data_IF_994101808472
#
_entry.id   IF_994101808472
#
_cell.length_a   1.000
_cell.length_b   1.000
_cell.length_c   1.000
_cell.angle_alpha   90.00
_cell.angle_beta   90.00
_cell.angle_gamma   90.00
#
_symmetry.space_group_name_H-M   'P 1'
#
loop_
_entity.id
_entity.type
_entity.pdbx_description
1 polymer ?
#
# COMPACT_ATOMS: atom_id res chain seq x y z
N UNK A 1 -12.45 44.67 44.33
CA UNK A 1 -12.53 45.37 43.14
C UNK A 1 -11.10 45.48 42.24
N UNK A 2 -10.46 45.38 40.86
CA UNK A 2 -10.66 44.54 40.20
C UNK A 2 -9.88 44.11 39.28
N UNK A 3 -10.25 42.50 39.20
CA UNK A 3 -8.77 41.80 38.35
C UNK A 3 -9.23 42.79 36.76
N UNK A 4 -8.00 42.57 36.02
CA UNK A 4 -7.76 42.13 34.64
C UNK A 4 -6.53 41.18 34.17
N UNK A 5 -7.06 40.52 33.12
CA UNK A 5 -6.09 39.27 32.77
C UNK A 5 -4.90 39.81 31.96
N UNK A 6 -4.17 39.37 32.18
CA UNK A 6 -2.96 38.90 30.67
C UNK A 6 -2.96 37.06 31.20
N UNK A 7 -2.65 36.67 29.99
CA UNK A 7 -2.86 35.59 29.24
C UNK A 7 -1.92 35.45 28.56
N UNK A 8 -1.05 34.66 28.70
CA UNK A 8 -0.21 34.21 27.59
C UNK A 8 -0.69 33.13 26.82
N UNK A 9 -0.49 33.41 26.00
CA UNK A 9 -0.98 32.12 24.46
C UNK A 9 0.07 31.76 23.99
N UNK A 10 -0.01 30.21 24.99
CA UNK A 10 0.70 29.35 24.89
C UNK A 10 -0.13 28.22 23.96
N UNK A 11 0.23 28.29 22.09
CA UNK A 11 -0.15 27.81 21.58
C UNK A 11 0.09 26.21 21.29
N UNK A 12 -0.62 25.13 22.80
CA UNK A 12 -0.53 24.03 22.38
C UNK A 12 -1.28 23.27 21.76
N UNK A 13 -0.75 22.51 20.65
CA UNK A 13 -1.30 21.59 19.83
C UNK A 13 -2.69 21.36 20.72
N UNK A 14 -3.84 21.69 20.15
CA UNK A 14 -5.11 20.78 19.89
C UNK A 14 -5.19 19.75 19.31
N UNK A 15 -4.17 19.07 19.92
CA UNK A 15 -5.16 17.16 19.70
C UNK A 15 -5.80 17.29 20.17
N UNK A 16 -7.00 17.35 19.12
CA UNK A 16 -8.58 16.98 19.17
C UNK A 16 -8.91 15.57 20.25
N UNK A 17 -8.73 15.71 21.11
CA UNK A 17 -9.39 15.02 22.04
C UNK A 17 -11.03 14.61 22.12
N UNK A 18 -10.88 13.91 20.38
CA UNK A 18 -12.58 13.64 20.72
C UNK A 18 -12.57 12.00 20.27
N UNK A 19 -12.20 11.23 21.41
CA UNK A 19 -12.21 9.95 21.20
C UNK A 19 -11.61 9.41 20.01
N UNK A 20 -10.07 8.87 19.64
CA UNK A 20 -10.01 8.06 18.36
C UNK A 20 -10.30 7.30 18.67
N UNK A 21 -10.97 6.53 18.48
CA UNK A 21 -11.26 4.93 17.90
C UNK A 21 -9.23 4.17 17.91
N UNK A 22 -9.17 3.49 19.14
CA UNK A 22 -7.93 2.79 18.96
C UNK A 22 -7.41 1.63 17.64
N UNK A 23 -8.47 1.85 16.78
CA UNK A 23 -8.47 0.77 16.13
C UNK A 23 -8.59 1.64 14.15
N UNK A 24 -8.14 2.61 13.94
CA UNK A 24 -8.90 3.27 12.65
C UNK A 24 -7.06 2.98 12.26
N UNK A 25 -7.55 1.60 11.03
CA UNK A 25 -6.62 1.53 10.13
C UNK A 25 -6.44 2.77 9.06
N UNK A 26 -5.25 3.17 9.22
CA UNK A 26 -4.96 4.29 8.22
C UNK A 26 -4.97 4.06 6.95
N UNK A 27 -5.34 4.94 5.92
CA UNK A 27 -4.82 4.59 4.49
C UNK A 27 -3.38 3.98 4.36
N UNK A 28 -3.46 3.34 3.18
CA UNK A 28 -1.57 2.77 2.43
C UNK A 28 -1.51 3.43 1.05
N UNK A 29 -0.40 4.38 1.27
CA UNK A 29 -0.17 4.70 0.08
C UNK A 29 1.09 3.37 -0.31
N UNK A 30 1.55 2.99 -1.67
CA UNK A 30 2.44 2.21 -2.29
C UNK A 30 3.59 3.11 -2.93
N UNK A 31 4.57 3.04 -1.94
CA UNK A 31 5.60 3.79 -3.00
C UNK A 31 6.99 3.05 -3.56
N UNK A 32 7.01 2.90 -5.00
CA UNK A 32 7.90 1.83 -5.21
C UNK A 32 9.70 2.50 -5.12
N UNK A 33 10.35 1.91 -4.56
CA UNK A 33 11.29 2.38 -4.31
C UNK A 33 12.68 2.54 -5.82
N UNK A 34 13.24 3.60 -5.52
CA UNK A 34 14.57 3.44 -6.39
C UNK A 34 15.77 2.64 -5.63
N UNK A 35 16.88 2.69 -6.49
CA UNK A 35 17.88 1.64 -6.22
C UNK A 35 19.23 2.56 -6.52
N UNK A 36 19.88 2.29 -5.24
CA UNK A 36 21.56 2.59 -5.49
C UNK A 36 22.49 1.29 -4.89
N UNK A 37 23.94 1.64 -5.27
CA UNK A 37 25.40 0.81 -5.19
C UNK A 37 25.62 0.65 -3.91
N UNK A 38 25.71 0.24 -2.92
CA UNK A 38 26.25 0.74 -1.55
C UNK A 38 27.20 -0.44 -0.88
N UNK A 39 28.52 -0.31 -1.04
CA UNK A 39 29.33 -1.03 -0.43
C UNK A 39 29.34 -2.55 -1.36
N UNK A 40 29.00 -2.16 -3.21
CA UNK A 40 28.60 -3.46 -3.76
C UNK A 40 27.43 -4.19 -3.05
N UNK A 41 26.54 -3.62 -2.41
CA UNK A 41 24.96 -4.44 -2.62
C UNK A 41 24.06 -3.00 -2.88
N UNK A 42 22.92 -3.46 -3.84
CA UNK A 42 21.37 -2.90 -3.75
C UNK A 42 20.97 -2.97 -2.62
N UNK A 43 20.64 -1.78 -2.32
CA UNK A 43 20.00 -1.04 -1.74
C UNK A 43 19.09 -0.22 -1.88
N UNK A 44 17.83 -0.55 -1.87
CA UNK A 44 16.46 0.01 -2.18
C UNK A 44 15.72 1.15 -1.04
N UNK A 45 15.07 2.49 -1.67
CA UNK A 45 15.56 3.74 -1.18
C UNK A 45 14.32 4.33 -1.44
N UNK A 46 13.73 5.54 -0.67
CA UNK A 46 13.16 6.28 -0.86
C UNK A 46 12.97 7.48 -0.42
N UNK A 47 12.94 9.03 -1.45
CA UNK A 47 13.41 10.46 -0.60
C UNK A 47 12.44 10.41 0.67
N UNK A 48 13.23 11.30 1.23
CA UNK A 48 12.50 11.22 2.68
C UNK A 48 11.29 12.20 2.70
N UNK A 49 11.12 13.10 1.76
CA UNK A 49 9.66 14.41 1.52
C UNK A 49 8.94 13.98 0.98
N UNK A 50 8.68 12.74 -0.33
CA UNK A 50 7.44 11.92 -0.58
C UNK A 50 7.06 11.33 0.97
N UNK A 51 8.12 10.46 1.73
CA UNK A 51 7.23 9.86 2.84
C UNK A 51 6.76 10.88 3.65
N UNK A 52 7.32 11.55 4.50
CA UNK A 52 6.94 12.71 4.98
C UNK A 52 5.72 13.53 4.78
N UNK A 53 5.69 13.66 3.69
CA UNK A 53 4.15 14.55 3.11
C UNK A 53 3.12 13.63 3.34
N UNK A 54 3.52 12.42 2.86
CA UNK A 54 2.31 11.17 2.70
C UNK A 54 1.45 11.47 4.36
N UNK A 55 3.21 11.20 5.13
CA UNK A 55 2.47 10.74 6.91
C UNK A 55 2.06 12.03 7.11
N UNK A 56 2.19 13.50 6.95
CA UNK A 56 1.82 15.17 7.07
C UNK A 56 0.50 14.85 7.39
N UNK A 57 -0.06 14.72 5.85
CA UNK A 57 -1.43 14.15 5.72
C UNK A 57 -1.81 13.36 5.83
N UNK A 58 -1.38 12.41 6.62
CA UNK A 58 -3.11 11.21 7.33
C UNK A 58 -2.64 9.90 6.91
N UNK A 59 -1.73 9.42 5.84
CA UNK A 59 -1.38 8.45 5.19
C UNK A 59 -0.29 7.93 5.70
N UNK A 60 0.05 6.30 5.62
CA UNK A 60 0.96 5.35 5.77
C UNK A 60 1.94 4.98 4.37
N UNK A 61 3.09 5.50 4.62
CA UNK A 61 3.93 4.92 2.85
C UNK A 61 4.15 3.70 3.53
N UNK A 62 3.94 2.65 2.51
CA UNK A 62 4.54 1.25 2.14
C UNK A 62 5.87 1.14 1.18
N UNK A 63 6.59 1.20 1.05
CA UNK A 63 7.66 1.02 0.27
C UNK A 63 7.52 -0.54 -0.77
N UNK A 64 7.62 -0.64 -1.89
CA UNK A 64 7.47 -1.71 -2.78
C UNK A 64 9.33 -1.76 -2.99
N UNK A 65 9.78 -2.91 -3.03
CA UNK A 65 10.99 -2.95 -3.17
C UNK A 65 11.11 -3.15 -4.75
N UNK A 66 11.93 -3.31 -5.40
CA UNK A 66 12.56 -3.65 -6.68
C UNK A 66 12.89 -5.03 -6.83
N UNK A 67 12.60 -5.88 -6.37
CA UNK A 67 12.66 -7.44 -6.70
C UNK A 67 12.03 -8.28 -7.90
N UNK A 68 12.63 -9.13 -8.29
CA UNK A 68 12.22 -9.45 -9.58
C UNK A 68 11.17 -10.87 -9.52
N UNK A 69 9.75 -11.11 -10.07
CA UNK A 69 8.70 -11.77 -9.82
C UNK A 69 7.91 -10.62 -8.94
N UNK A 70 8.02 -9.86 -7.97
CA UNK A 70 7.61 -8.73 -6.93
C UNK A 70 5.88 -8.52 -7.92
N UNK A 71 5.89 -8.16 -9.16
CA UNK A 71 5.29 -7.87 -9.99
C UNK A 71 3.40 -8.77 -10.22
N UNK A 72 3.99 -9.76 -9.63
CA UNK A 72 3.12 -11.21 -9.96
C UNK A 72 2.70 -11.04 -8.33
N UNK A 73 2.92 -10.73 -7.28
CA UNK A 73 2.68 -10.72 -6.11
C UNK A 73 2.57 -8.95 -5.39
N UNK A 74 1.89 -8.06 -6.70
CA UNK A 74 1.01 -7.24 -5.69
C UNK A 74 -0.22 -7.54 -5.08
N UNK A 75 -0.81 -8.34 -5.18
CA UNK A 75 -2.42 -8.16 -4.48
C UNK A 75 -1.74 -8.70 -3.24
N UNK A 76 -0.52 -8.95 -3.00
CA UNK A 76 -0.13 -9.45 -1.21
C UNK A 76 -0.28 -7.99 -0.17
N UNK A 77 -0.10 -7.00 -1.20
CA UNK A 77 0.30 -5.25 -0.65
C UNK A 77 -1.61 -5.31 -0.51
N UNK A 78 -2.51 -5.95 -0.67
CA UNK A 78 -4.09 -5.20 -0.47
C UNK A 78 -4.07 -5.02 1.16
N UNK A 79 -5.44 -4.21 1.30
CA UNK A 79 -5.89 -3.11 0.59
C UNK A 79 -4.60 -1.76 0.52
N UNK A 80 -5.21 -1.60 -1.03
CA UNK A 80 -4.28 -0.57 -1.53
C UNK A 80 -5.14 0.90 -1.80
N UNK A 81 -4.88 2.00 -1.08
CA UNK A 81 -5.16 3.13 -1.55
C UNK A 81 -4.98 4.50 -1.24
N UNK A 82 -4.19 4.00 -2.08
CA UNK A 82 -3.06 5.26 -2.99
C UNK A 82 -1.77 4.80 -3.57
N UNK A 83 -1.45 5.26 -4.76
CA UNK A 83 0.25 4.51 -5.28
C UNK A 83 0.63 6.23 -5.64
N UNK A 84 2.20 6.41 -5.37
CA UNK A 84 3.31 7.26 -5.56
C UNK A 84 3.77 6.80 -6.37
N UNK A 85 4.13 6.99 -7.36
CA UNK A 85 5.84 6.85 -8.20
C UNK A 85 5.93 7.62 -8.34
N UNK A 86 7.59 7.79 -8.07
CA UNK A 86 8.53 9.04 -7.83
C UNK A 86 9.24 8.74 -9.02
N UNK A 87 10.54 9.12 -8.80
CA UNK A 87 11.83 9.71 -10.08
C UNK A 87 11.92 8.20 -10.46
N UNK A 88 13.13 8.53 -11.47
CA UNK A 88 14.07 7.27 -11.69
C UNK A 88 14.94 7.19 -13.21
N UNK A 89 15.58 6.17 -13.39
CA UNK A 89 15.60 6.04 -14.35
C UNK A 89 15.31 5.48 -15.38
N UNK A 90 15.66 5.40 -17.17
CA UNK A 90 14.90 5.69 -18.24
C UNK A 90 13.90 4.34 -18.38
N UNK A 91 12.35 4.89 -18.59
CA UNK A 91 11.74 3.42 -19.08
C UNK A 91 12.24 2.51 -20.43
N UNK A 92 12.46 1.48 -20.61
CA UNK A 92 12.27 1.01 -21.83
C UNK A 92 11.14 0.95 -22.66
N UNK A 93 12.37 1.92 -23.94
CA UNK A 93 11.72 2.19 -24.73
C UNK A 93 11.00 1.17 -25.83
N UNK A 94 10.92 -0.59 -26.06
CA UNK A 94 10.12 -1.31 -26.20
C UNK A 94 8.71 -1.80 -25.28
N UNK A 95 8.36 -0.97 -24.52
CA UNK A 95 7.12 -0.55 -23.71
C UNK A 95 6.50 0.69 -24.29
N UNK A 96 7.13 1.51 -25.34
CA UNK A 96 6.18 2.75 -25.57
C UNK A 96 6.49 2.81 -27.70
N UNK A 97 7.38 2.27 -28.21
CA UNK A 97 7.87 2.56 -29.35
C UNK A 97 7.14 0.91 -30.43
N UNK A 98 6.56 1.52 -31.29
CA UNK A 98 5.71 0.60 -31.96
C UNK A 98 6.38 0.33 -33.22
N UNK A 99 7.79 1.34 -33.82
CA UNK A 99 8.37 0.27 -34.98
C UNK A 99 9.07 1.86 -35.67
N UNK A 100 8.99 3.42 -34.69
CA UNK A 100 9.90 3.82 -35.32
C UNK A 100 11.09 4.98 -34.61
N UNK A 101 11.84 4.83 -33.71
CA UNK A 101 12.82 5.81 -33.25
C UNK A 101 13.34 6.17 -34.53
N UNK A 102 13.22 7.94 -34.38
CA UNK A 102 14.07 8.58 -35.33
C UNK A 102 15.07 8.82 -35.02
N UNK A 103 15.72 7.97 -33.76
CA UNK A 103 17.08 7.93 -33.27
C UNK A 103 18.06 7.34 -34.10
N UNK A 104 19.23 7.93 -34.46
CA UNK A 104 20.04 6.95 -35.43
C UNK A 104 21.11 6.18 -33.87
N UNK A 105 21.79 4.85 -34.35
CA UNK A 105 22.49 4.38 -33.42
C UNK A 105 23.72 5.29 -32.36
N UNK A 106 24.06 6.26 -33.47
CA UNK A 106 24.71 7.33 -32.63
C UNK A 106 24.22 8.33 -32.25
N UNK A 107 23.10 8.73 -32.30
CA UNK A 107 22.38 9.92 -31.42
C UNK A 107 21.53 8.89 -29.87
N UNK A 108 21.57 7.30 -30.25
CA UNK A 108 21.03 7.12 -29.07
C UNK A 108 22.70 6.63 -28.13
N UNK A 109 23.67 6.78 -28.77
CA UNK A 109 24.89 6.32 -28.51
C UNK A 109 25.39 7.69 -27.25
N UNK A 110 24.80 8.80 -28.11
CA UNK A 110 25.34 10.36 -27.68
C UNK A 110 24.38 10.35 -26.43
N UNK A 111 23.11 10.29 -26.17
CA UNK A 111 22.37 9.99 -25.33
C UNK A 111 23.05 9.56 -23.65
N UNK A 112 23.07 8.18 -24.28
CA UNK A 112 23.83 7.20 -23.34
C UNK A 112 25.43 7.84 -22.58
N UNK A 113 25.69 8.46 -23.33
CA UNK A 113 27.26 9.07 -23.02
C UNK A 113 26.71 10.69 -22.12
N UNK A 114 25.74 10.79 -22.64
CA UNK A 114 25.16 12.20 -21.98
C UNK A 114 24.84 12.48 -20.71
N UNK A 115 24.00 11.20 -20.49
CA UNK A 115 22.77 10.54 -19.31
C UNK A 115 23.39 9.56 -18.52
N UNK A 116 24.36 8.73 -18.56
CA UNK A 116 25.16 7.95 -18.12
C UNK A 116 24.46 6.85 -16.76
N UNK A 117 23.95 7.73 -15.85
CA UNK A 117 23.35 8.03 -14.88
C UNK A 117 21.83 7.00 -14.85
N UNK A 118 20.68 7.79 -15.53
CA UNK A 118 19.90 7.87 -16.32
C UNK A 118 19.48 6.63 -17.27
N UNK A 119 20.02 6.83 -18.28
CA UNK A 119 19.84 5.63 -19.43
C UNK A 119 20.10 4.25 -19.07
N UNK A 120 19.73 4.32 -17.78
CA UNK A 120 20.22 2.38 -17.35
C UNK A 120 18.49 1.95 -17.14
N UNK A 121 18.48 0.92 -18.17
CA UNK A 121 16.58 0.18 -18.22
C UNK A 121 16.85 -0.36 -16.77
N UNK A 122 15.92 -0.57 -16.07
CA UNK A 122 15.19 -1.41 -15.02
C UNK A 122 13.85 -2.12 -15.53
N UNK A 123 14.08 -3.40 -15.93
CA UNK A 123 12.59 -4.09 -16.77
C UNK A 123 11.87 -4.32 -14.97
N UNK A 124 12.49 -4.92 -14.01
CA UNK A 124 11.66 -5.10 -12.57
C UNK A 124 11.11 -3.92 -12.64
N UNK A 125 11.53 -3.02 -12.00
CA UNK A 125 10.63 -1.18 -11.82
C UNK A 125 9.71 -1.52 -12.94
N UNK A 126 10.32 -1.34 -14.11
CA UNK A 126 9.34 -0.56 -15.00
C UNK A 126 8.01 -1.88 -15.06
N UNK A 127 8.04 -3.32 -15.12
CA UNK A 127 6.81 -4.11 -14.72
C UNK A 127 5.98 -3.71 -13.45
N UNK A 128 6.86 -3.62 -12.10
CA UNK A 128 6.18 -3.79 -10.53
C UNK A 128 4.90 -2.51 -11.30
N UNK A 129 5.85 -1.49 -11.80
CA UNK A 129 5.31 0.04 -11.94
C UNK A 129 4.15 0.00 -13.10
N UNK A 130 4.48 -0.24 -14.06
CA UNK A 130 2.79 -0.30 -14.58
C UNK A 130 1.85 -1.35 -14.63
N UNK A 131 2.24 -2.66 -13.76
CA UNK A 131 1.30 -3.05 -13.38
C UNK A 131 0.60 -2.19 -12.23
N UNK A 132 1.31 -1.44 -11.33
CA UNK A 132 0.61 -0.95 -10.24
C UNK A 132 -0.40 0.53 -10.85
N UNK A 133 0.54 0.68 -11.94
CA UNK A 133 -0.78 1.97 -12.50
C UNK A 133 -1.71 1.27 -13.42
N UNK A 134 -1.56 0.08 -14.00
CA UNK A 134 -3.00 -0.41 -14.90
C UNK A 134 -3.68 -0.67 -13.73
N UNK A 135 -3.23 -0.98 -12.32
CA UNK A 135 -4.22 -1.67 -11.13
C UNK A 135 -5.41 0.35 -10.79
N UNK A 136 -4.46 1.18 -10.64
CA UNK A 136 -5.35 2.11 -10.55
C UNK A 136 -5.80 2.96 -11.90
N UNK A 137 -5.65 2.50 -12.73
CA UNK A 137 -6.34 3.09 -13.86
C UNK A 137 -8.12 2.30 -13.91
N UNK A 138 -7.82 0.79 -13.80
CA UNK A 138 -8.84 -0.37 -13.70
C UNK A 138 -10.12 -0.05 -12.43
N UNK A 139 -9.02 0.35 -11.40
CA UNK A 139 -9.78 0.42 -9.73
C UNK A 139 -9.92 1.88 -9.12
N UNK A 140 -9.66 2.70 -10.30
CA UNK A 140 -9.83 4.35 -10.25
C UNK A 140 -9.12 4.27 -8.40
N UNK A 141 -8.22 3.71 -8.40
CA UNK A 141 -7.35 4.46 -6.76
C UNK A 141 -6.40 5.27 -7.47
N UNK A 142 -6.58 6.50 -5.91
CA UNK A 142 -5.55 7.70 -6.21
C UNK A 142 -4.23 7.17 -6.45
N UNK A 143 -3.72 8.21 -7.64
CA UNK A 143 -2.16 7.96 -8.39
C UNK A 143 -2.36 9.11 -8.32
N UNK A 144 -0.80 9.61 -7.86
CA UNK A 144 0.54 10.76 -7.96
C UNK A 144 1.97 9.85 -8.65
N UNK A 145 1.53 10.70 -9.79
CA UNK A 145 2.96 10.62 -10.72
C UNK A 145 3.59 11.28 -10.54
N UNK A 146 5.25 11.37 -10.38
CA UNK A 146 6.40 12.55 -10.38
C UNK A 146 7.54 11.87 -10.96
N UNK A 147 7.63 12.78 -12.02
CA UNK A 147 8.74 12.70 -13.04
C UNK A 147 9.06 11.41 -14.10
N UNK A 148 9.96 10.10 -13.56
CA UNK A 148 9.23 8.92 -13.94
C UNK A 148 8.50 8.97 -14.06
N UNK A 149 7.63 8.66 -12.85
CA UNK A 149 5.69 8.13 -12.79
C UNK A 149 4.91 8.24 -13.37
N UNK A 150 5.12 9.79 -13.81
CA UNK A 150 3.84 10.29 -14.73
C UNK A 150 3.96 10.05 -16.19
N UNK A 151 5.45 9.36 -16.49
CA UNK A 151 5.90 8.85 -17.85
C UNK A 151 5.29 7.50 -17.98
N UNK A 152 5.50 6.59 -16.58
CA UNK A 152 4.90 5.55 -16.76
C UNK A 152 3.59 4.99 -16.79
N UNK A 153 2.72 6.44 -16.07
CA UNK A 153 0.97 6.48 -16.78
C UNK A 153 0.75 6.90 -17.65
N UNK A 154 1.56 7.54 -18.22
CA UNK A 154 0.74 7.66 -19.43
C UNK A 154 1.13 6.81 -20.52
N UNK A 155 2.11 5.94 -20.55
CA UNK A 155 2.64 4.88 -21.21
C UNK A 155 2.02 3.52 -20.90
N UNK A 156 1.37 3.84 -19.67
CA UNK A 156 -0.29 2.38 -19.11
C UNK A 156 -1.24 2.72 -19.85
N UNK A 157 -0.90 3.57 -20.61
CA UNK A 157 -2.12 4.50 -21.33
C UNK A 157 -2.20 4.31 -22.49
N UNK A 158 -1.20 4.19 -23.27
CA UNK A 158 -0.71 3.82 -24.55
C UNK A 158 -0.38 5.12 -24.97
N UNK A 159 0.36 6.10 -24.39
CA UNK A 159 0.89 6.91 -24.53
C UNK A 159 2.50 6.84 -25.10
N UNK A 160 3.24 7.88 -25.77
CA UNK A 160 4.52 7.58 -25.78
C UNK A 160 5.35 8.63 -25.24
N UNK A 161 6.97 8.57 -25.09
CA UNK A 161 7.92 9.09 -24.95
C UNK A 161 8.81 9.86 -25.61
N UNK A 162 9.63 10.86 -25.55
CA UNK A 162 11.00 11.38 -26.49
C UNK A 162 11.74 10.37 -25.47
N UNK A 163 12.76 9.63 -26.01
CA UNK A 163 13.52 8.82 -25.38
C UNK A 163 15.09 10.14 -24.80
N UNK A 164 15.03 11.07 -25.58
CA UNK A 164 16.12 12.67 -25.02
C UNK A 164 14.90 13.62 -25.77
N UNK A 165 14.82 14.58 -24.86
CA UNK A 165 14.00 16.19 -25.33
C UNK A 165 14.46 16.98 -26.05
N UNK A 166 15.76 17.01 -25.59
CA UNK A 166 16.96 17.93 -25.96
C UNK A 166 17.10 17.85 -27.15
N UNK A 167 17.51 16.28 -27.98
CA UNK A 167 17.74 15.76 -29.26
C UNK A 167 16.42 15.63 -30.00
N UNK A 168 15.12 15.45 -29.60
CA UNK A 168 14.21 15.29 -30.41
C UNK A 168 13.08 16.33 -30.33
N UNK A 169 12.92 17.23 -29.43
CA UNK A 169 12.20 18.21 -29.39
C UNK A 169 12.66 19.60 -29.30
N UNK A 170 14.03 20.00 -28.71
CA UNK A 170 14.53 21.51 -28.45
C UNK A 170 15.01 21.55 -29.49
N UNK A 171 16.11 20.71 -30.02
CA UNK A 171 16.71 21.23 -31.15
C UNK A 171 15.61 21.05 -32.33
N UNK A 172 14.80 20.63 -32.36
CA UNK A 172 13.93 20.68 -34.42
C UNK A 172 12.87 21.95 -33.83
N UNK A 173 12.59 22.45 -33.08
CA UNK A 173 11.37 23.58 -33.18
C UNK A 173 12.28 24.81 -32.30
N UNK A 174 13.69 25.03 -32.19
CA UNK A 174 14.30 25.91 -32.08
C UNK A 174 14.12 27.37 -30.60
N UNK A 175 13.64 26.18 -29.66
CA UNK A 175 13.55 26.82 -28.36
C UNK A 175 14.42 26.47 -27.83
N UNK A 176 15.53 26.82 -27.06
CA UNK A 176 16.11 26.17 -26.34
C UNK A 176 15.70 26.30 -24.66
N UNK A 177 15.05 24.98 -24.19
CA UNK A 177 14.72 24.25 -23.14
C UNK A 177 15.76 23.73 -22.24
N UNK A 178 16.58 23.66 -21.56
CA UNK A 178 17.10 23.25 -20.30
C UNK A 178 16.29 22.48 -19.48
N UNK A 179 16.16 20.86 -19.80
CA UNK A 179 15.00 20.26 -19.06
C UNK A 179 16.16 19.28 -18.15
N UNK A 180 17.68 19.70 -18.12
CA UNK A 180 18.22 18.66 -16.73
C UNK A 180 19.88 19.62 -16.95
N UNK A 181 20.28 19.86 -15.78
CA UNK A 181 21.33 20.49 -15.89
C UNK A 181 22.14 19.70 -14.25
N UNK A 182 23.14 19.27 -14.99
CA UNK A 182 23.85 18.13 -13.84
C UNK A 182 24.71 19.21 -12.87
N UNK A 183 25.04 20.45 -13.18
CA UNK A 183 25.54 21.33 -12.38
C UNK A 183 24.94 21.58 -11.11
N UNK A 184 23.63 22.20 -11.88
CA UNK A 184 22.70 22.64 -11.07
C UNK A 184 21.35 21.96 -10.66
N UNK A 185 21.40 20.67 -9.95
CA UNK A 185 20.61 19.43 -9.71
C UNK A 185 19.42 19.68 -9.27
N UNK A 186 19.37 20.73 -8.11
CA UNK A 186 17.97 20.97 -7.60
C UNK A 186 17.86 22.40 -7.58
N UNK A 187 18.23 23.36 -8.23
CA UNK A 187 18.36 24.60 -7.73
C UNK A 187 17.72 25.06 -9.77
N UNK A 188 17.84 24.48 -10.69
CA UNK A 188 17.69 24.42 -12.12
C UNK A 188 16.18 24.93 -11.97
N UNK A 189 15.39 25.67 -12.84
CA UNK A 189 14.31 26.08 -13.28
C UNK A 189 14.23 26.24 -14.60
N UNK A 190 12.75 26.03 -14.98
CA UNK A 190 12.44 26.59 -16.11
C UNK A 190 10.84 27.31 -15.95
N UNK A 191 10.13 28.31 -16.64
CA UNK A 191 8.92 28.35 -17.08
C UNK A 191 7.96 27.48 -17.19
N UNK A 192 7.43 27.30 -16.88
CA UNK A 192 5.43 26.57 -17.47
C UNK A 192 4.58 27.60 -17.33
N UNK A 193 3.78 27.30 -18.84
CA UNK A 193 2.18 27.61 -19.37
C UNK A 193 1.67 26.73 -18.51
N UNK A 194 0.72 27.25 -17.35
CA UNK A 194 -0.24 26.61 -16.61
C UNK A 194 -1.89 27.10 -17.34
N UNK A 195 -2.79 25.62 -17.34
CA UNK A 195 -3.68 25.91 -18.30
C UNK A 195 -4.90 25.85 -17.38
N UNK A 196 -5.66 26.96 -18.03
CA UNK A 196 -7.21 27.43 -17.06
C UNK A 196 -7.60 26.61 -16.93
N UNK A 197 -8.83 26.64 -15.79
CA UNK A 197 -9.77 25.29 -15.71
C UNK A 197 -9.17 23.85 -15.18
N UNK A 198 -7.62 23.84 -14.76
CA UNK A 198 -7.16 22.99 -14.15
C UNK A 198 -6.23 22.71 -12.79
N UNK A 199 -6.76 21.72 -12.06
CA UNK A 199 -6.00 21.74 -10.39
C UNK A 199 -4.90 22.16 -10.45
N UNK A 200 -3.84 22.28 -11.56
CA UNK A 200 -2.89 22.68 -10.75
C UNK A 200 -2.95 24.10 -11.00
N UNK A 201 -3.75 24.97 -11.83
CA UNK A 201 -4.03 26.17 -11.73
C UNK A 201 -4.43 26.87 -10.26
N UNK A 202 -5.55 25.99 -9.89
CA UNK A 202 -5.93 25.87 -8.11
C UNK A 202 -5.12 25.90 -7.54
N UNK A 203 -4.35 25.17 -7.53
CA UNK A 203 -2.93 25.06 -6.35
C UNK A 203 -2.15 25.68 -6.57
N UNK A 204 -1.84 26.48 -7.47
CA UNK A 204 -0.77 27.57 -8.05
C UNK A 204 -1.03 29.19 -7.99
N UNK A 205 -2.76 29.26 -7.62
CA UNK A 205 -3.60 30.00 -7.76
C UNK A 205 -2.63 31.61 -7.56
N UNK A 206 -1.98 31.80 -5.95
CA UNK A 206 -1.59 32.83 -5.76
C UNK A 206 0.02 33.03 -5.99
N UNK A 207 0.69 32.23 -6.59
CA UNK A 207 1.70 31.69 -7.35
C UNK A 207 1.79 32.10 -8.54
N UNK A 208 0.79 32.02 -9.33
CA UNK A 208 0.73 32.21 -11.01
C UNK A 208 1.23 33.70 -11.43
N UNK A 209 1.91 33.61 -12.39
CA UNK A 209 2.43 35.40 -12.77
C UNK A 209 1.66 35.13 -14.00
N UNK A 210 0.85 37.30 -14.35
CA UNK A 210 0.87 36.70 -15.78
C UNK A 210 1.91 36.97 -16.96
N UNK A 211 1.88 36.01 -17.57
CA UNK A 211 2.74 36.30 -18.93
C UNK A 211 1.92 36.52 -20.21
N UNK A 212 2.85 37.04 -21.47
CA UNK A 212 2.27 36.74 -22.31
C UNK A 212 1.21 35.68 -23.05
N UNK A 213 1.27 34.91 -22.93
CA UNK A 213 1.25 33.27 -23.48
C UNK A 213 -0.16 32.23 -22.44
N UNK A 214 -0.19 33.63 -21.58
CA UNK A 214 -0.97 32.85 -20.10
C UNK A 214 -0.91 32.95 -19.26
N UNK A 215 -0.82 32.27 -17.50
CA UNK A 215 -0.55 32.19 -16.44
C UNK A 215 0.51 31.02 -16.08
N UNK A 216 1.67 31.99 -15.88
CA UNK A 216 2.80 31.05 -15.66
C UNK A 216 3.71 30.55 -14.27
N UNK A 217 4.34 29.27 -13.78
CA UNK A 217 4.63 29.25 -12.81
C UNK A 217 6.52 28.96 -13.15
N UNK A 218 7.41 28.90 -12.36
CA UNK A 218 8.59 28.61 -12.41
C UNK A 218 8.84 26.89 -11.78
N UNK A 219 8.76 25.84 -12.39
CA UNK A 219 8.80 24.89 -12.16
C UNK A 219 10.90 24.45 -12.20
N UNK A 220 10.69 23.32 -10.83
CA UNK A 220 12.22 22.73 -11.14
C UNK A 220 12.47 21.57 -12.43
N UNK A 221 13.54 21.29 -12.77
CA UNK A 221 13.82 19.99 -13.84
C UNK A 221 14.84 19.34 -13.99
N UNK A 222 14.66 18.08 -14.15
CA UNK A 222 15.74 17.09 -13.81
C UNK A 222 15.20 16.07 -14.76
N UNK A 223 15.22 15.82 -15.87
CA UNK A 223 14.76 14.84 -17.07
C UNK A 223 15.49 15.07 -18.22
N UNK A 224 15.80 13.93 -18.95
CA UNK A 224 16.02 13.98 -19.98
C UNK A 224 14.75 13.43 -21.05
N UNK A 225 13.75 12.39 -20.31
CA UNK A 225 12.84 11.72 -21.64
C UNK A 225 11.70 13.06 -21.06
N UNK A 226 10.31 12.49 -21.74
CA UNK A 226 9.17 13.57 -21.20
C UNK A 226 8.15 12.69 -22.13
N UNK A 227 7.24 13.39 -21.97
CA UNK A 227 5.77 13.17 -22.61
C UNK A 227 5.97 13.32 -24.11
N UNK A 228 5.68 12.54 -25.35
CA UNK A 228 5.78 12.87 -26.61
C UNK A 228 4.30 12.58 -27.17
N UNK A 229 3.67 11.91 -27.40
CA UNK A 229 2.12 11.54 -27.09
C UNK A 229 1.67 11.44 -26.03
N UNK A 230 0.71 12.11 -25.59
CA UNK A 230 -0.18 12.19 -24.44
C UNK A 230 -1.08 11.20 -24.61
N UNK A 231 -1.30 10.36 -24.10
CA UNK A 231 -2.26 9.17 -23.94
C UNK A 231 -3.51 9.92 -24.01
N UNK A 232 -5.12 9.30 -24.67
CA UNK A 232 -6.03 10.48 -25.15
C UNK A 232 -6.72 10.32 -23.81
N UNK A 233 -6.68 9.36 -22.82
CA UNK A 233 -7.68 9.41 -21.22
C UNK A 233 -7.11 10.86 -20.85
N UNK A 234 -6.22 11.81 -21.12
CA UNK A 234 -5.72 12.49 -20.51
C UNK A 234 -5.79 13.91 -20.62
N UNK A 235 -5.92 14.85 -20.21
CA UNK A 235 -5.74 16.63 -20.43
C UNK A 235 -4.31 17.13 -19.92
N UNK A 236 -3.54 17.76 -20.68
CA UNK A 236 -2.60 18.45 -19.48
C UNK A 236 -3.02 19.32 -18.94
N UNK A 237 -2.06 19.77 -18.14
CA UNK A 237 -2.33 21.40 -16.76
C UNK A 237 -1.52 21.89 -17.12
N UNK A 238 -0.10 21.76 -17.73
CA UNK A 238 1.07 23.01 -18.17
C UNK A 238 1.83 22.16 -19.19
N UNK A 239 2.51 23.35 -19.87
CA UNK A 239 3.27 22.73 -20.84
C UNK A 239 4.89 24.00 -20.71
N UNK A 240 5.64 23.53 -20.59
CA UNK A 240 6.65 23.76 -21.01
C UNK A 240 7.07 24.97 -22.57
N UNK A 241 7.76 26.17 -22.96
CA UNK A 241 7.92 26.57 -23.62
C UNK A 241 8.10 26.16 -24.90
N UNK A 242 9.00 24.75 -25.08
CA UNK A 242 8.76 24.21 -26.40
C UNK A 242 7.83 23.09 -26.26
N UNK A 243 7.31 23.14 -25.87
CA UNK A 243 5.64 22.45 -25.61
C UNK A 243 5.56 21.22 -25.01
N UNK A 244 6.63 20.46 -24.80
CA UNK A 244 6.69 19.59 -23.75
C UNK A 244 5.68 19.46 -22.91
N UNK A 245 4.58 18.58 -22.15
CA UNK A 245 3.71 18.62 -21.26
C UNK A 245 4.73 18.26 -19.82
N UNK A 246 4.43 18.94 -19.05
CA UNK A 246 4.93 18.89 -18.20
C UNK A 246 4.32 18.71 -16.52
N UNK A 247 2.46 18.67 -16.90
CA UNK A 247 1.44 18.18 -16.07
C UNK A 247 0.04 17.81 -16.64
N UNK A 248 -0.03 16.72 -16.67
CA UNK A 248 -1.45 16.28 -16.87
C UNK A 248 -2.52 15.54 -15.61
N UNK A 249 -3.97 14.84 -16.15
CA UNK A 249 -4.87 14.78 -15.35
C UNK A 249 -5.76 14.01 -16.35
N UNK A 250 -6.41 13.16 -15.19
CA UNK A 250 -7.76 12.13 -15.79
C UNK A 250 -8.72 12.85 -15.73
N UNK A 251 -9.31 13.84 -16.82
CA UNK A 251 -10.36 14.88 -16.40
C UNK A 251 -11.91 13.74 -15.62
N UNK A 252 -11.62 12.74 -15.66
CA UNK A 252 -13.10 11.79 -15.50
C UNK A 252 -12.93 11.38 -14.03
N UNK A 253 -11.79 11.50 -13.17
CA UNK A 253 -11.48 11.11 -12.57
C UNK A 253 -10.65 11.98 -11.33
N UNK A 254 -11.08 13.09 -11.26
CA UNK A 254 -10.54 14.27 -10.61
C UNK A 254 -11.17 15.12 -9.27
N UNK A 255 -11.80 14.05 -8.28
CA UNK A 255 -12.24 14.62 -7.37
C UNK A 255 -11.92 14.46 -6.52
N UNK A 256 -10.85 14.99 -5.50
CA UNK A 256 -10.29 14.22 -4.15
C UNK A 256 -11.36 14.13 -3.07
N UNK A 257 -12.39 14.60 -3.02
CA UNK A 257 -13.58 14.33 -1.94
C UNK A 257 -14.31 13.06 -2.05
N UNK A 258 -13.93 12.60 -3.35
CA UNK A 258 -14.85 11.42 -4.01
C UNK A 258 -13.89 10.62 -3.80
N UNK A 259 -12.74 10.25 -3.72
CA UNK A 259 -11.18 9.86 -4.12
C UNK A 259 -11.21 8.83 -5.47
N UNK A 260 -10.95 10.37 -5.68
CA UNK A 260 -10.87 10.30 -7.32
C UNK A 260 -9.39 11.22 -7.57
N UNK A 261 -8.39 10.49 -8.24
CA UNK A 261 -7.16 11.67 -8.37
C UNK A 261 -6.01 10.58 -9.20
N UNK A 262 -5.96 11.04 -10.16
CA UNK A 262 -4.85 10.11 -10.96
C UNK A 262 -4.22 11.61 -11.95
N UNK A 263 -3.05 11.67 -12.01
CA UNK A 263 -2.24 12.57 -11.97
C UNK A 263 -0.81 11.97 -12.65
N UNK A 264 -0.09 13.22 -13.14
CA UNK A 264 1.20 13.02 -13.76
C UNK A 264 1.94 14.06 -13.15
N UNK A 265 3.36 14.92 -12.98
CA UNK A 265 3.50 16.06 -12.89
C UNK A 265 5.25 15.50 -13.63
N UNK A 266 5.84 16.27 -14.36
CA UNK A 266 6.71 15.92 -14.77
C UNK A 266 7.68 16.39 -14.06
N UNK A 267 7.90 17.77 -13.06
CA UNK A 267 8.81 18.08 -12.22
C UNK A 267 8.46 18.05 -10.91
N UNK A 268 9.26 18.43 -10.02
CA UNK A 268 9.17 17.87 -8.94
C UNK A 268 8.58 19.20 -7.59
N UNK A 269 7.24 19.08 -7.36
CA UNK A 269 7.20 19.79 -6.37
C UNK A 269 7.59 19.82 -5.16
N UNK A 270 7.97 18.45 -4.21
CA UNK A 270 8.70 18.32 -3.37
C UNK A 270 9.90 18.54 -3.05
N UNK A 271 10.82 19.01 -4.48
CA UNK A 271 11.98 19.44 -4.57
C UNK A 271 12.66 21.12 -4.62
N UNK A 272 10.54 21.60 -5.10
CA UNK A 272 11.06 22.76 -5.30
C UNK A 272 11.47 23.84 -3.97
N UNK A 273 12.70 23.98 -3.81
CA UNK A 273 12.85 24.68 -2.37
C UNK A 273 13.93 25.01 -1.90
N UNK A 274 14.15 26.30 -1.36
CA UNK A 274 14.89 27.19 -1.22
C UNK A 274 16.55 26.49 -0.83
N UNK A 275 17.49 27.01 -1.94
CA UNK A 275 18.30 26.22 -0.94
C UNK A 275 18.85 27.02 0.41
N UNK A 276 19.17 26.18 1.21
CA UNK A 276 19.48 26.64 2.35
C UNK A 276 21.11 26.20 2.74
N UNK A 277 21.94 27.02 2.44
CA UNK A 277 23.46 26.80 2.66
C UNK A 277 23.44 26.59 4.46
N UNK A 278 22.55 25.78 4.98
CA UNK A 278 22.32 25.13 6.08
C UNK A 278 23.04 23.76 6.05
N UNK A 279 24.61 23.76 7.29
CA UNK A 279 24.47 22.34 7.53
C UNK A 279 23.67 21.54 8.00
N UNK A 280 23.28 20.43 7.72
CA UNK A 280 21.89 19.21 8.26
C UNK A 280 22.27 19.19 10.06
N UNK A 281 23.64 19.34 10.13
CA UNK A 281 24.11 18.94 11.84
C UNK A 281 23.20 19.89 12.67
N UNK A 282 22.53 20.99 12.25
CA UNK A 282 22.33 22.42 13.42
C UNK A 282 20.84 22.50 12.82
N UNK A 283 19.54 21.97 12.06
CA UNK A 283 18.46 21.92 11.79
C UNK A 283 17.32 20.98 12.53
N UNK A 284 16.67 21.43 13.34
CA UNK A 284 15.48 20.63 13.84
C UNK A 284 14.87 20.38 12.70
N UNK A 285 14.32 19.43 13.36
CA UNK A 285 12.65 18.33 11.75
C UNK A 285 11.85 19.66 11.55
N UNK A 286 11.36 20.05 12.68
CA UNK A 286 10.27 21.01 12.47
C UNK A 286 10.93 22.25 11.84
N UNK A 287 12.20 22.92 11.83
CA UNK A 287 12.60 24.00 10.99
C UNK A 287 12.75 23.44 9.39
N UNK A 288 13.22 22.22 9.14
CA UNK A 288 12.97 21.95 7.37
C UNK A 288 11.89 21.29 7.11
N UNK A 289 10.78 21.86 7.79
CA UNK A 289 8.92 21.69 7.71
C UNK A 289 8.36 22.62 7.35
N UNK A 290 8.72 23.88 7.82
CA UNK A 290 7.83 24.85 7.57
C UNK A 290 7.62 25.21 6.22
N UNK A 291 6.65 25.73 5.98
CA UNK A 291 6.00 26.06 4.49
C UNK A 291 6.88 27.36 3.88
N UNK A 292 7.77 27.82 4.94
CA UNK A 292 8.54 28.85 4.27
C UNK A 292 10.00 28.40 4.25
N UNK A 293 10.36 27.30 3.51
CA UNK A 293 11.14 26.65 2.89
C UNK A 293 11.15 26.47 1.35
N UNK A 294 9.61 26.08 0.78
CA UNK A 294 9.45 25.75 -0.19
C UNK A 294 9.63 27.58 -1.61
N UNK A 295 9.76 26.73 -2.64
CA UNK A 295 9.76 28.25 -3.56
C UNK A 295 8.18 28.40 -3.95
N UNK A 296 7.46 27.87 -3.20
CA UNK A 296 6.19 28.11 -3.03
C UNK A 296 5.54 27.75 -1.99
N UNK A 297 4.73 28.41 -1.58
CA UNK A 297 3.77 27.32 -0.17
C UNK A 297 3.08 26.43 -0.81
N UNK A 298 2.30 26.63 -1.57
CA UNK A 298 1.42 25.35 -2.56
C UNK A 298 2.26 24.54 -2.88
N UNK A 299 3.76 23.93 -2.89
CA UNK A 299 4.38 23.28 -3.04
C UNK A 299 3.60 21.41 -2.67
N UNK A 300 3.64 21.61 -1.40
CA UNK A 300 2.92 20.86 -0.99
C UNK A 300 1.02 20.12 -1.16
N UNK A 301 0.86 21.58 -1.73
CA UNK A 301 -0.96 20.97 -1.56
C UNK A 301 -1.15 20.16 -3.32
N UNK A 302 -0.17 19.24 -3.69
CA UNK A 302 -0.18 18.60 -4.54
C UNK A 302 -0.61 16.91 -3.94
N UNK A 303 0.22 16.67 -3.03
CA UNK A 303 -0.03 16.17 -1.62
C UNK A 303 -0.84 15.80 -0.87
N UNK A 304 -1.27 17.46 -0.43
CA UNK A 304 -2.64 17.17 0.52
C UNK A 304 -3.44 16.88 -0.46
N UNK A 305 -4.17 16.95 -1.34
CA UNK A 305 -5.24 16.78 -2.51
C UNK A 305 -4.97 15.30 -2.70
N UNK A 306 -3.81 15.00 -3.03
CA UNK A 306 -3.56 13.08 -3.39
C UNK A 306 -3.74 12.44 -2.10
N UNK A 307 -3.29 12.42 -1.09
CA UNK A 307 -3.50 11.81 0.14
C UNK A 307 -5.22 11.92 0.74
N UNK A 308 -5.75 13.61 0.52
CA UNK A 308 -7.22 13.56 0.93
C UNK A 308 -7.89 12.38 -0.26
N UNK A 309 -7.78 12.28 -0.99
CA UNK A 309 -8.26 11.82 -2.57
C UNK A 309 -8.36 9.88 -1.72
N UNK A 310 -6.64 9.36 -1.18
CA UNK A 310 -6.58 8.42 -0.66
C UNK A 310 -7.17 7.74 0.75
N UNK A 311 -7.79 9.53 1.17
CA UNK A 311 -8.28 8.92 2.62
C UNK A 311 -9.87 8.68 2.39
N UNK A 312 -10.53 9.57 1.29
CA UNK A 312 -11.94 9.35 0.78
C UNK A 312 -11.88 7.98 -0.05
N UNK A 313 -10.97 7.48 -0.63
CA UNK A 313 -11.01 6.36 -1.35
C UNK A 313 -11.08 5.06 0.25
N UNK A 314 -10.87 5.25 0.49
CA UNK A 314 -10.55 4.44 1.81
C UNK A 314 -12.02 4.32 2.28
N UNK A 315 -12.34 5.45 2.78
CA UNK A 315 -13.94 5.33 3.34
C UNK A 315 -14.82 5.08 1.94
N UNK A 316 -14.61 5.09 1.31
CA UNK A 316 -15.83 4.40 0.14
C UNK A 316 -15.11 3.01 -0.27
N UNK A 317 -14.16 2.76 0.37
CA UNK A 317 -14.06 0.87 -0.12
C UNK A 317 -15.03 0.35 1.36
N UNK A 318 -14.37 0.90 2.77
CA UNK A 318 -15.44 0.90 3.49
C UNK A 318 -16.83 0.53 3.90
N UNK A 319 -17.39 1.91 3.36
CA UNK A 319 -18.54 2.19 2.88
C UNK A 319 -19.51 1.36 2.01
N UNK A 320 -18.67 0.76 0.84
CA UNK A 320 -18.94 -0.48 -0.12
C UNK A 320 -19.53 -1.58 0.79
N UNK A 321 -17.90 -2.19 1.51
CA UNK A 321 -18.20 -3.25 2.23
C UNK A 321 -19.52 -3.43 3.92
N UNK A 322 -19.56 -1.80 4.31
CA UNK A 322 -20.61 -2.21 5.31
C UNK A 322 -22.16 -2.10 4.31
N UNK A 323 -22.47 -1.94 3.15
CA UNK A 323 -23.56 -2.10 2.33
C UNK A 323 -23.42 -3.71 1.97
N UNK A 324 -22.38 -3.80 1.36
CA UNK A 324 -22.12 -5.41 1.07
C UNK A 324 -22.74 -7.10 2.34
N UNK A 325 -22.82 -5.90 3.57
CA UNK A 325 -22.87 -7.10 4.79
C UNK A 325 -24.59 -6.60 5.30
N UNK A 326 -25.26 -6.03 4.85
CA UNK A 326 -26.93 -6.67 5.31
C UNK A 326 -27.49 -7.21 4.31
N UNK A 327 -27.41 -8.97 4.81
CA UNK A 327 -28.75 -9.87 4.41
C UNK A 327 -29.62 -9.65 6.03
N UNK A 328 -30.70 -9.73 5.49
CA UNK A 328 -31.66 -9.79 6.91
C UNK A 328 -31.92 -11.33 6.62
N UNK A 329 -31.10 -12.12 7.68
CA UNK A 329 -31.35 -13.07 8.26
C UNK A 329 -32.54 -13.94 9.19
N UNK A 330 -33.20 -14.81 8.74
CA UNK A 330 -34.69 -15.37 9.19
C UNK A 330 -34.25 -16.24 10.48
N UNK A 331 -34.30 -15.62 11.47
CA UNK A 331 -34.12 -15.72 13.59
C UNK A 331 -34.15 -17.25 13.30
N UNK A 332 -35.52 -17.56 12.42
CA UNK A 332 -35.54 -19.63 12.37
C UNK A 332 -35.04 -20.19 12.07
N UNK A 333 -33.57 -19.50 11.24
CA UNK A 333 -32.80 -20.66 10.27
C UNK A 333 -31.29 -20.67 11.73
N UNK A 334 -31.26 -19.26 12.37
CA UNK A 334 -30.27 -19.10 13.15
C UNK A 334 -30.72 -20.13 14.42
N UNK A 335 -31.83 -20.57 14.99
CA UNK A 335 -31.95 -21.76 15.57
C UNK A 335 -31.72 -23.12 15.20
N UNK A 336 -32.33 -23.07 14.38
CA UNK A 336 -32.41 -24.16 13.67
C UNK A 336 -30.52 -24.98 13.73
N UNK A 337 -29.82 -24.01 12.99
CA UNK A 337 -28.56 -24.01 12.76
C UNK A 337 -27.91 -24.58 14.13
N UNK A 338 -28.21 -23.99 15.42
CA UNK A 338 -27.82 -23.63 16.40
C UNK A 338 -28.58 -25.12 17.39
N UNK A 339 -29.65 -25.92 16.77
CA UNK A 339 -29.66 -27.08 17.55
C UNK A 339 -29.18 -28.06 17.21
N UNK A 340 -28.76 -28.12 15.43
CA UNK A 340 -27.56 -28.96 15.02
C UNK A 340 -26.79 -28.70 15.36
N UNK A 341 -25.62 -27.70 15.94
CA UNK A 341 -24.37 -27.76 16.36
C UNK A 341 -24.04 -28.42 18.07
N UNK A 342 -25.22 -27.81 18.70
CA UNK A 342 -25.23 -28.38 20.03
C UNK A 342 -25.55 -29.83 20.19
N UNK A 343 -26.14 -30.43 19.33
CA UNK A 343 -26.35 -32.19 19.13
C UNK A 343 -24.83 -32.48 18.96
N UNK A 344 -23.89 -32.06 18.10
CA UNK A 344 -23.54 -32.84 17.17
C UNK A 344 -21.70 -31.97 18.58
N UNK A 345 -22.16 -31.80 19.23
CA UNK A 345 -21.12 -31.04 20.21
C UNK A 345 -21.25 -31.89 21.45
N UNK A 346 -22.36 -32.60 21.74
CA UNK A 346 -22.97 -33.51 22.75
C UNK A 346 -22.30 -35.16 22.57
N UNK A 347 -22.32 -35.85 21.06
CA UNK A 347 -21.74 -36.73 20.58
C UNK A 347 -20.05 -36.61 20.82
N UNK A 348 -19.71 -35.87 19.68
CA UNK A 348 -18.65 -35.40 20.09
C UNK A 348 -17.84 -35.47 21.93
N UNK A 349 -18.30 -34.76 22.34
CA UNK A 349 -17.93 -35.13 24.09
C UNK A 349 -17.91 -36.55 24.90
N UNK A 350 -19.21 -37.23 23.94
CA UNK A 350 -19.50 -38.33 24.80
C UNK A 350 -18.70 -39.12 24.43
N UNK A 351 -17.70 -39.64 23.05
CA UNK A 351 -16.49 -40.18 22.64
C UNK A 351 -15.22 -39.65 23.03
N UNK A 352 -14.87 -38.05 23.35
CA UNK A 352 -13.86 -37.97 24.16
C UNK A 352 -13.94 -38.40 25.40
N UNK A 353 -15.02 -38.59 26.31
CA UNK A 353 -15.19 -38.60 27.44
C UNK A 353 -14.73 -40.46 27.66
N UNK A 354 -15.43 -40.87 26.66
CA UNK A 354 -15.01 -42.28 26.63
C UNK A 354 -13.72 -42.79 26.44
N UNK A 355 -12.89 -42.34 25.33
CA UNK A 355 -11.36 -42.66 25.25
C UNK A 355 -10.53 -41.72 26.47
N UNK A 356 -11.01 -40.85 27.19
CA UNK A 356 -10.35 -40.29 28.24
C UNK A 356 -10.03 -41.49 29.24
N UNK A 357 -11.33 -42.25 29.27
CA UNK A 357 -11.54 -43.57 30.27
C UNK A 357 -10.96 -44.98 30.25
N UNK A 358 -10.89 -44.70 28.92
CA UNK A 358 -9.73 -46.17 28.50
C UNK A 358 -8.50 -45.83 28.30
N UNK A 359 -7.98 -44.60 28.61
CA UNK A 359 -6.81 -43.73 28.96
C UNK A 359 -6.04 -44.04 30.42
N UNK A 360 -7.14 -43.91 31.05
CA UNK A 360 -7.25 -43.67 32.92
C UNK A 360 -6.78 -45.32 33.30
N UNK A 361 -7.27 -46.61 32.60
CA UNK A 361 -6.57 -47.93 33.17
C UNK A 361 -5.25 -47.80 33.08
N UNK A 362 -4.12 -46.85 32.82
CA UNK A 362 -2.54 -46.98 32.57
C UNK A 362 -2.02 -45.52 33.04
N UNK A 363 -2.21 -44.80 34.10
CA UNK A 363 -1.47 -43.95 34.71
C UNK A 363 -2.09 -42.79 35.24
N UNK A 364 -2.08 -42.90 37.00
CA UNK A 364 -2.10 -42.20 37.93
C UNK A 364 -1.07 -41.11 38.14
N UNK A 365 -0.32 -39.85 37.14
CA UNK A 365 -0.25 -38.71 37.91
C UNK A 365 0.09 -38.10 36.94
N UNK A 366 -0.94 -37.01 36.35
CA UNK A 366 -0.05 -35.87 35.34
C UNK A 366 -1.49 -34.71 35.45
N UNK A 367 -1.17 -33.98 36.08
CA UNK A 367 -1.70 -32.65 36.12
C UNK A 367 -3.46 -32.32 36.98
N UNK A 368 -2.82 -32.14 38.39
CA UNK A 368 -3.19 -31.49 39.46
C UNK A 368 -2.94 -29.82 39.59
N UNK A 369 -2.06 -29.55 38.30
CA UNK A 369 -1.64 -28.28 38.50
C UNK A 369 -2.00 -27.17 37.40
N UNK A 370 -2.75 -26.71 37.58
CA UNK A 370 -3.48 -25.34 37.48
C UNK A 370 -4.94 -25.25 37.94
N UNK A 371 -5.01 -24.54 38.78
CA UNK A 371 -5.95 -24.28 39.72
C UNK A 371 -6.89 -23.41 39.15
N UNK A 372 -8.01 -23.08 38.55
CA UNK A 372 -9.05 -22.82 38.62
C UNK A 372 -10.26 -23.60 38.85
N UNK A 373 -10.77 -22.88 39.89
CA UNK A 373 -11.97 -22.96 40.20
C UNK A 373 -12.54 -22.24 39.49
N UNK A 374 -13.35 -22.46 38.36
CA UNK A 374 -14.24 -21.84 37.58
C UNK A 374 -15.84 -21.91 37.30
N UNK A 375 -16.57 -21.60 38.50
CA UNK A 375 -17.70 -21.16 38.25
C UNK A 375 -18.64 -20.90 37.00
N UNK A 376 -18.68 -22.15 35.86
CA UNK A 376 -18.73 -22.14 34.73
C UNK A 376 -20.38 -23.17 34.48
N UNK A 377 -21.62 -22.46 33.69
CA UNK A 377 -22.67 -23.14 33.67
C UNK A 377 -22.56 -24.41 32.50
N UNK A 378 -22.96 -25.35 32.14
CA UNK A 378 -23.50 -26.45 31.55
C UNK A 378 -22.90 -26.15 30.55
N UNK A 379 -23.36 -25.33 29.82
CA UNK A 379 -22.95 -25.03 28.20
C UNK A 379 -21.64 -24.58 28.03
N UNK A 380 -20.28 -24.13 29.17
CA UNK A 380 -19.25 -23.69 28.99
C UNK A 380 -18.33 -24.18 28.93
N UNK A 381 -18.84 -25.11 29.46
CA UNK A 381 -17.84 -26.50 29.76
C UNK A 381 -18.14 -27.93 28.95
N UNK A 382 -18.84 -27.48 27.73
CA UNK A 382 -19.39 -28.22 26.64
C UNK A 382 -18.74 -27.83 25.63
N UNK A 383 -18.64 -26.61 25.10
CA UNK A 383 -17.81 -25.87 24.60
C UNK A 383 -16.08 -25.89 24.59
N UNK A 384 -15.89 -25.83 26.37
CA UNK A 384 -14.42 -25.80 26.37
C UNK A 384 -13.97 -27.32 25.75
N UNK A 385 -14.58 -28.27 26.03
CA UNK A 385 -14.38 -29.49 26.23
C UNK A 385 -14.40 -29.75 24.28
N UNK A 386 -15.16 -29.26 23.67
CA UNK A 386 -15.08 -29.31 22.13
C UNK A 386 -13.93 -28.64 21.48
N UNK A 387 -13.53 -27.49 21.92
CA UNK A 387 -12.35 -26.81 21.66
C UNK A 387 -11.20 -27.39 21.80
N UNK A 388 -11.16 -28.13 23.07
CA UNK A 388 -10.03 -28.60 23.39
C UNK A 388 -9.62 -30.31 21.93
N UNK A 389 -10.86 -30.82 22.40
CA UNK A 389 -10.77 -32.12 20.95
C UNK A 389 -10.58 -31.32 19.43
N UNK A 390 -10.78 -30.37 19.09
CA UNK A 390 -10.80 -29.62 18.03
C UNK A 390 -8.97 -29.46 17.99
N UNK A 391 -8.97 -28.58 18.94
CA UNK A 391 -7.32 -28.25 19.12
C UNK A 391 -6.47 -30.12 18.69
N UNK A 392 -6.62 -30.96 19.51
CA UNK A 392 -5.81 -31.62 19.25
C UNK A 392 -6.27 -32.83 17.48
N UNK A 393 -7.14 -32.19 17.12
CA UNK A 393 -7.62 -32.92 15.50
C UNK A 393 -6.87 -31.72 14.38
N UNK A 394 -7.09 -30.33 14.81
CA UNK A 394 -6.35 -29.29 14.01
C UNK A 394 -4.43 -29.09 13.57
N UNK A 395 -3.86 -30.49 14.13
CA UNK A 395 -2.30 -30.24 13.97
C UNK A 395 -2.11 -29.75 12.00
N UNK A 396 -1.73 -28.63 12.14
CA UNK A 396 -1.43 -28.48 10.51
C UNK A 396 -0.48 -29.86 9.69
N UNK A 397 -0.67 -29.99 8.83
CA UNK A 397 0.29 -31.28 8.14
C UNK A 397 1.70 -30.64 8.13
N UNK A 398 2.28 -31.46 7.81
CA UNK A 398 3.76 -31.04 8.32
C UNK A 398 4.08 -30.98 6.92
N UNK A 399 3.67 -31.07 6.05
CA UNK A 399 3.59 -29.82 4.74
C UNK A 399 3.38 -28.43 5.22
N UNK A 400 2.58 -27.92 5.46
CA UNK A 400 2.21 -26.63 5.98
C UNK A 400 3.37 -26.23 6.99
N UNK A 401 3.47 -26.64 8.14
CA UNK A 401 4.62 -26.41 8.60
C UNK A 401 6.02 -25.79 7.89
N UNK A 402 6.16 -27.05 6.68
CA UNK A 402 8.07 -26.42 6.04
C UNK A 402 7.52 -25.31 5.05
N UNK A 403 6.54 -25.05 4.85
CA UNK A 403 5.95 -23.74 4.43
C UNK A 403 6.35 -22.71 5.04
N UNK A 404 5.79 -22.75 6.09
CA UNK A 404 6.09 -21.54 7.07
C UNK A 404 7.61 -21.08 7.49
N UNK A 405 8.47 -22.69 7.70
CA UNK A 405 9.79 -22.38 7.82
C UNK A 405 10.85 -21.71 7.03
N UNK A 406 10.15 -22.11 6.20
CA UNK A 406 10.73 -21.35 4.63
C UNK A 406 10.42 -19.85 4.55
N UNK A 407 9.35 -19.92 5.21
CA UNK A 407 8.96 -18.19 4.79
C UNK A 407 9.31 -17.28 6.03
N UNK A 408 10.26 -18.10 7.07
CA UNK A 408 11.00 -17.08 8.18
C UNK A 408 10.48 -17.35 9.37
N UNK A 409 11.29 -17.38 10.55
CA UNK A 409 11.77 -16.98 11.96
C UNK A 409 13.00 -17.28 12.38
N UNK A 410 13.89 -16.13 12.11
CA UNK A 410 15.78 -15.77 12.24
C UNK A 410 14.91 -15.72 13.73
N UNK A 411 15.57 -17.05 14.85
CA UNK A 411 15.93 -17.31 16.03
C UNK A 411 15.99 -16.09 17.13
N UNK A 412 15.28 -16.44 17.68
CA UNK A 412 14.97 -16.38 19.62
C UNK A 412 13.89 -16.85 19.76
N UNK A 413 13.39 -17.53 19.60
CA UNK A 413 11.94 -18.53 20.02
C UNK A 413 11.91 -20.04 19.71
N UNK A 414 12.96 -20.81 19.47
CA UNK A 414 13.14 -21.92 18.56
C UNK A 414 12.84 -23.00 19.79
N UNK A 415 12.63 -22.90 21.12
CA UNK A 415 12.84 -23.51 22.36
C UNK A 415 11.25 -23.87 22.47
N UNK A 416 10.71 -22.40 22.62
CA UNK A 416 8.79 -22.73 22.77
C UNK A 416 7.97 -23.46 21.61
N UNK A 417 8.64 -23.14 20.15
CA UNK A 417 8.25 -23.62 18.83
C UNK A 417 8.58 -25.11 18.76
N UNK A 418 9.33 -25.90 19.23
CA UNK A 418 9.96 -27.14 18.98
C UNK A 418 9.14 -27.67 20.41
N UNK A 419 9.37 -26.99 21.59
CA UNK A 419 8.41 -28.17 22.38
C UNK A 419 6.78 -27.94 22.10
N UNK A 420 6.21 -27.01 21.07
CA UNK A 420 4.47 -27.16 20.79
C UNK A 420 4.80 -28.16 19.83
N UNK A 421 5.84 -28.23 18.62
CA UNK A 421 5.86 -29.01 17.92
C UNK A 421 5.58 -30.47 18.34
N UNK A 422 6.53 -31.28 19.59
CA UNK A 422 6.58 -32.15 20.05
C UNK A 422 4.90 -32.57 20.51
N UNK A 423 4.23 -31.61 21.43
CA UNK A 423 3.19 -31.66 21.77
C UNK A 423 1.97 -31.83 20.40
N UNK A 424 2.51 -31.04 19.59
CA UNK A 424 0.84 -31.68 18.28
C UNK A 424 1.63 -32.81 17.40
N UNK A 425 2.65 -33.42 17.61
CA UNK A 425 2.57 -34.50 16.95
C UNK A 425 2.53 -35.81 17.88
N UNK A 426 2.22 -35.71 19.42
CA UNK A 426 1.69 -36.74 20.42
C UNK A 426 0.45 -36.92 20.47
N UNK A 427 -0.26 -35.52 20.04
CA UNK A 427 -1.87 -35.20 20.16
C UNK A 427 -2.66 -35.98 18.85
N UNK A 428 -1.60 -35.63 17.56
CA UNK A 428 -1.86 -36.41 16.33
C UNK A 428 -1.46 -37.75 16.49
N UNK A 429 -0.78 -38.67 16.99
CA UNK A 429 -1.08 -39.92 17.23
C UNK A 429 -1.87 -40.70 18.28
N UNK A 430 -2.17 -40.24 18.79
CA UNK A 430 -3.38 -40.48 20.10
C UNK A 430 -4.63 -40.32 18.84
N UNK A 431 -4.75 -38.85 18.40
CA UNK A 431 -6.05 -38.83 17.76
C UNK A 431 -6.07 -40.16 16.00
N UNK A 432 -5.01 -40.13 15.62
CA UNK A 432 -4.91 -41.36 14.54
C UNK A 432 -4.94 -42.63 15.25
N UNK A 433 -4.88 -43.32 16.56
CA UNK A 433 -5.19 -44.31 17.52
C UNK A 433 -6.79 -44.89 17.68
N UNK A 434 -7.42 -43.66 18.52
CA UNK A 434 -8.88 -43.13 18.09
C UNK A 434 -9.35 -44.01 16.89
N UNK A 435 -9.24 -42.80 15.67
CA UNK A 435 -10.01 -43.45 14.77
C UNK A 435 -9.43 -44.53 14.13
N UNK A 436 -8.24 -45.25 14.42
CA UNK A 436 -8.33 -46.65 13.90
C UNK A 436 -9.11 -47.86 14.77
N UNK A 437 -10.04 -47.05 15.88
CA UNK A 437 -10.78 -47.97 16.80
C UNK A 437 -12.23 -47.67 16.53
N UNK A 438 -12.57 -46.56 15.28
CA UNK A 438 -14.20 -46.36 15.28
C UNK A 438 -14.69 -47.39 13.74
N UNK A 439 -16.14 -47.60 13.82
CA UNK A 439 -16.52 -48.21 12.90
C UNK A 439 -16.78 -47.01 11.59
N UNK A 440 -16.80 -47.87 10.41
CA UNK A 440 -16.70 -46.54 9.03
C UNK A 440 -18.18 -45.92 9.49
N UNK A 441 -19.39 -46.15 9.79
CA UNK A 441 -20.68 -45.22 10.73
C UNK A 441 -20.49 -43.85 11.39
N UNK A 442 -19.38 -44.45 12.05
CA UNK A 442 -18.78 -43.28 12.74
C UNK A 442 -17.82 -42.70 12.35
N UNK A 443 -16.81 -42.94 12.12
CA UNK A 443 -15.87 -42.02 10.89
C UNK A 443 -16.42 -41.14 10.17
N UNK A 444 -17.85 -41.56 9.77
CA UNK A 444 -18.94 -40.26 8.50
C UNK A 444 -19.41 -39.85 9.37
N UNK A 445 -20.17 -39.70 10.24
CA UNK A 445 -20.84 -38.81 11.16
C UNK A 445 -19.58 -37.89 11.90
N UNK A 446 -18.33 -38.47 11.98
CA UNK A 446 -17.08 -37.87 12.43
C UNK A 446 -16.61 -36.20 11.53
N UNK A 447 -16.72 -37.21 10.02
CA UNK A 447 -16.18 -35.78 9.09
C UNK A 447 -17.40 -35.04 8.68
N UNK A 448 -18.74 -35.08 8.94
CA UNK A 448 -19.93 -34.67 8.69
C UNK A 448 -20.22 -33.49 9.92
N UNK A 449 -19.50 -33.92 11.02
CA UNK A 449 -19.14 -32.93 11.81
C UNK A 449 -17.62 -32.22 11.88
N UNK A 450 -17.24 -32.74 10.83
CA UNK A 450 -15.82 -31.63 11.00
C UNK A 450 -15.98 -30.34 10.11
N UNK A 451 -17.05 -31.15 9.09
CA UNK A 451 -17.42 -30.51 7.41
C UNK A 451 -18.51 -29.47 8.44
N UNK A 452 -19.24 -29.40 9.17
CA UNK A 452 -20.12 -28.45 9.75
C UNK A 452 -19.77 -27.41 10.47
N UNK A 453 -18.34 -28.20 11.48
CA UNK A 453 -17.77 -27.12 11.82
C UNK A 453 -17.12 -26.27 11.10
N UNK A 454 -16.09 -26.45 9.79
CA UNK A 454 -15.40 -25.97 8.94
C UNK A 454 -16.45 -25.08 8.35
N UNK A 455 -17.85 -25.20 8.10
CA UNK A 455 -19.01 -24.54 7.73
C UNK A 455 -19.46 -23.32 8.86
N UNK A 456 -19.54 -23.68 9.88
CA UNK A 456 -20.18 -23.06 11.06
C UNK A 456 -18.73 -21.62 11.18
N UNK A 457 -17.53 -22.68 11.71
CA UNK A 457 -16.31 -21.95 11.44
C UNK A 457 -15.91 -21.22 9.90
N UNK A 458 -16.37 -21.09 9.32
CA UNK A 458 -16.06 -20.36 7.73
C UNK A 458 -17.72 -19.15 7.67
N UNK A 459 -18.70 -19.78 8.55
CA UNK A 459 -19.81 -18.48 8.32
C UNK A 459 -19.30 -17.78 9.76
N UNK A 460 -18.79 -18.00 10.86
CA UNK A 460 -18.20 -17.18 11.79
C UNK A 460 -17.06 -16.42 11.58
N UNK A 461 -16.20 -17.01 10.23
CA UNK A 461 -15.00 -16.21 9.66
C UNK A 461 -15.79 -15.39 8.93
N UNK A 462 -16.62 -15.48 7.92
CA UNK A 462 -17.91 -14.38 7.19
C UNK A 462 -18.35 -13.69 8.52
N UNK A 463 -18.65 -13.91 9.30
CA UNK A 463 -19.29 -12.56 10.18
C UNK A 463 -18.46 -12.11 11.21
N UNK A 464 -17.52 -12.72 11.40
CA UNK A 464 -16.17 -11.67 12.05
C UNK A 464 -15.26 -11.18 11.19
N UNK A 465 -15.64 -11.18 9.78
CA UNK A 465 -15.15 -10.61 8.55
C UNK A 465 -16.39 -9.03 8.50
N UNK A 466 -17.39 -9.90 8.82
CA UNK A 466 -18.79 -8.65 8.50
C UNK A 466 -18.88 -7.81 9.99
N UNK A 467 -18.46 -8.48 11.15
CA UNK A 467 -18.51 -7.64 12.61
C UNK A 467 -17.24 -6.92 13.05
N UNK A 468 -15.90 -6.89 12.08
CA UNK A 468 -15.05 -6.28 11.87
C UNK A 468 -15.53 -4.63 11.12
N UNK A 469 -16.94 -4.56 10.73
CA UNK A 469 -17.02 -4.25 9.57
C UNK A 469 -18.19 -2.98 10.48
N UNK A 470 -17.93 -3.33 11.47
CA UNK A 470 -19.08 -2.19 12.57
C UNK A 470 -17.93 -1.15 12.82
#
# INVERSE_FOLDING_TARGET
>A
MTRSNGKNGTTEIEIMENGRAIAAVLPRVLVVSRRTVRKNKFVDFVGEYHLDLIVRYGAVPVIVPRVSGLHSLLDSFEPIHGVLLCEGEDIDPSLYESDLSHLTPEDIAKIKNAHVSDTQIDKDKDSIELQLARRCLERNIPYLGICRGSQILNVACGGSLYQDVETELSSKKGVDVRHIDYANYDGHRHPVTVIEGTPLQEWFADSLRRSCTGSELHVNSYHHQGVKKLATRFQPMAHAPDGLVEAFYDPAVCNPEEGEFIMGLQFHPERMRHEQDIPIENQTKEQLMQESIFDYPECPRVYQEFVKAVVAYQKRLLSREKEKKVPKIDAAVLEKVRAELEKSFSFARGKFEEGRNQSIHGGRRALVALGEQSIFTGAEQELEVGARFLQSNTALTSRQVKFLHEMGATVRNSSLFLEKMQLNERKEAEARKMMEGMHEQELQEFIDFYRMMVDAASTVLQQKRNSRNF
#
